data_IF_967509320718
#
_entry.id   IF_967509320718
#
_cell.length_a   1.000
_cell.length_b   1.000
_cell.length_c   1.000
_cell.angle_alpha   90.00
_cell.angle_beta   90.00
_cell.angle_gamma   90.00
#
_symmetry.space_group_name_H-M   'P 1'
#
loop_
_entity.id
_entity.type
_entity.pdbx_description
1 polymer ?
#
# COMPACT_ATOMS: atom_id res chain seq x y z
N UNK A 1 -13.38 -6.24 8.62
CA UNK A 1 -13.79 -4.95 8.60
C UNK A 1 -12.46 -3.83 8.36
N UNK A 2 -12.89 -2.77 7.97
CA UNK A 2 -11.98 -1.52 8.02
C UNK A 2 -12.65 -0.48 8.84
N UNK A 3 -11.19 0.44 10.04
CA UNK A 3 -11.55 1.36 10.47
C UNK A 3 -11.33 2.51 9.60
N UNK A 4 -12.42 3.08 9.42
CA UNK A 4 -12.41 4.42 8.01
C UNK A 4 -11.76 5.52 9.36
N UNK A 5 -10.46 6.18 8.74
CA UNK A 5 -9.97 7.35 9.39
C UNK A 5 -10.73 8.57 8.95
N UNK A 6 -11.68 8.75 8.38
CA UNK A 6 -12.65 9.60 7.60
C UNK A 6 -13.73 10.23 8.95
N UNK A 7 -14.23 8.70 8.97
CA UNK A 7 -15.48 8.79 10.19
C UNK A 7 -14.80 9.50 11.58
N UNK A 8 -14.12 10.26 11.67
CA UNK A 8 -14.08 10.84 13.27
C UNK A 8 -13.92 9.34 14.51
N UNK A 9 -12.89 8.77 14.19
CA UNK A 9 -12.15 8.36 15.09
C UNK A 9 -10.82 9.07 15.62
N UNK A 10 -10.67 10.61 15.07
CA UNK A 10 -10.12 11.62 15.87
C UNK A 10 -10.68 13.02 15.18
N UNK A 11 -10.85 13.93 16.20
CA UNK A 11 -10.98 15.36 15.64
C UNK A 11 -9.34 16.07 15.58
N UNK A 12 -9.20 16.34 13.94
CA UNK A 12 -7.63 17.20 13.98
C UNK A 12 -7.65 18.63 14.76
N UNK A 13 -7.44 19.25 15.69
CA UNK A 13 -7.46 20.42 16.12
C UNK A 13 -6.29 21.10 16.43
N UNK A 14 -5.68 21.87 15.85
CA UNK A 14 -4.38 22.12 15.73
C UNK A 14 -2.99 21.29 16.20
N UNK A 15 -3.17 20.27 14.95
CA UNK A 15 -2.00 19.24 15.20
C UNK A 15 -1.44 18.49 16.41
N UNK A 16 -2.85 18.08 17.21
CA UNK A 16 -3.14 17.04 17.95
C UNK A 16 -4.48 16.17 17.27
N UNK A 17 -4.08 15.16 17.52
CA UNK A 17 -5.17 13.36 17.00
C UNK A 17 -5.41 13.35 18.14
N UNK A 18 -7.30 13.90 18.50
CA UNK A 18 -8.21 13.86 19.52
C UNK A 18 -8.85 12.68 19.03
N UNK A 19 -9.14 12.37 20.28
CA UNK A 19 -9.92 10.72 19.94
C UNK A 19 -11.79 11.67 20.01
N UNK A 20 -12.31 10.96 18.84
CA UNK A 20 -13.68 11.26 18.99
C UNK A 20 -14.62 9.69 19.41
N UNK A 21 -15.36 10.05 20.11
CA UNK A 21 -15.66 8.78 21.11
C UNK A 21 -16.88 8.44 20.07
N UNK A 22 -17.77 8.95 19.39
CA UNK A 22 -18.95 8.22 18.86
C UNK A 22 -18.05 7.17 17.47
N UNK A 23 -17.42 7.61 16.87
CA UNK A 23 -16.49 6.45 15.96
C UNK A 23 -15.75 4.97 16.70
N UNK A 24 -15.54 5.84 18.06
CA UNK A 24 -14.70 4.28 19.00
C UNK A 24 -16.30 3.59 19.14
N UNK A 25 -17.16 3.86 19.59
CA UNK A 25 -18.21 3.56 20.06
C UNK A 25 -18.78 2.25 19.02
N UNK A 26 -19.08 2.89 17.67
CA UNK A 26 -19.29 2.60 16.50
C UNK A 26 -18.31 1.00 16.32
N UNK A 27 -17.24 1.42 16.58
CA UNK A 27 -16.24 -0.42 15.91
C UNK A 27 -16.75 -0.80 17.65
N UNK A 28 -16.56 -0.45 18.73
CA UNK A 28 -16.95 -1.42 19.56
C UNK A 28 -17.77 -2.24 19.32
N UNK A 29 -18.35 -1.43 18.96
CA UNK A 29 -20.40 -2.33 18.42
C UNK A 29 -20.27 -2.92 17.71
N UNK A 30 -19.54 -2.95 16.45
CA UNK A 30 -19.20 -3.83 15.15
C UNK A 30 -18.98 -4.96 15.67
N UNK A 31 -17.36 -4.93 16.57
CA UNK A 31 -16.62 -5.93 17.17
C UNK A 31 -17.06 -7.02 18.08
N UNK A 32 -17.82 -6.10 18.34
CA UNK A 32 -18.65 -6.79 20.09
C UNK A 32 -19.66 -7.87 19.09
N UNK A 33 -20.27 -7.61 18.37
CA UNK A 33 -21.61 -8.36 17.30
C UNK A 33 -21.17 -9.07 16.43
N UNK A 34 -19.72 -9.16 16.02
CA UNK A 34 -18.39 -10.26 15.26
C UNK A 34 -18.67 -11.43 16.34
N UNK A 35 -17.62 -10.76 17.36
CA UNK A 35 -17.74 -11.94 18.22
C UNK A 35 -18.75 -12.39 19.32
N UNK A 36 -20.09 -11.79 19.44
CA UNK A 36 -21.08 -12.42 19.41
C UNK A 36 -21.77 -13.54 19.32
N UNK A 37 -21.13 -13.07 17.62
CA UNK A 37 -21.57 -14.34 17.05
C UNK A 37 -20.21 -15.46 15.91
N UNK A 38 -19.31 -15.38 17.04
CA UNK A 38 -18.05 -16.26 17.32
C UNK A 38 -17.49 -15.98 15.76
N UNK A 39 -17.36 -14.53 15.11
CA UNK A 39 -16.68 -14.03 13.93
C UNK A 39 -15.54 -13.42 14.39
N UNK A 40 -14.46 -13.61 14.01
CA UNK A 40 -13.15 -13.04 14.59
C UNK A 40 -13.16 -12.24 13.17
N UNK A 41 -12.27 -10.99 14.17
CA UNK A 41 -12.16 -9.66 13.37
C UNK A 41 -10.81 -9.70 12.90
N UNK A 42 -11.00 -9.66 11.12
CA UNK A 42 -9.49 -8.95 10.67
C UNK A 42 -9.48 -7.15 10.04
N UNK A 43 -9.18 -6.86 11.17
CA UNK A 43 -9.13 -5.08 11.40
C UNK A 43 -8.18 -4.60 10.06
N UNK A 44 -8.38 -3.84 9.31
CA UNK A 44 -7.34 -3.05 8.61
C UNK A 44 -7.43 -1.59 8.83
N UNK A 45 -6.15 -0.82 9.33
CA UNK A 45 -6.34 -0.01 9.69
C UNK A 45 -6.22 1.41 8.87
N UNK A 46 -6.10 1.03 7.49
CA UNK A 46 -6.09 1.97 6.39
C UNK A 46 -6.26 0.97 5.16
N UNK A 47 -7.44 2.01 4.66
CA UNK A 47 -7.78 0.85 3.34
C UNK A 47 -8.35 2.37 2.23
N UNK A 48 -7.08 3.31 2.09
CA UNK A 48 -7.22 4.72 1.03
C UNK A 48 -7.94 5.65 1.68
N UNK A 49 -8.66 5.87 2.97
CA UNK A 49 -9.16 6.62 3.34
C UNK A 49 -9.00 7.89 3.92
N UNK A 50 -6.98 8.51 3.33
CA UNK A 50 -7.04 9.07 4.02
C UNK A 50 -7.81 10.65 4.62
N UNK A 51 -7.48 11.22 5.85
CA UNK A 51 -7.99 12.31 6.44
C UNK A 51 -7.77 13.38 5.67
N UNK A 52 -8.91 14.18 4.72
CA UNK A 52 -8.56 15.49 3.54
C UNK A 52 -7.44 16.52 4.08
N UNK A 53 -7.65 16.24 5.78
CA UNK A 53 -7.11 17.56 6.20
C UNK A 53 -5.99 17.40 6.12
N UNK A 54 -5.07 16.14 6.12
CA UNK A 54 -3.67 15.61 6.39
C UNK A 54 -3.31 16.08 4.88
N UNK A 55 -4.11 15.56 3.93
CA UNK A 55 -3.90 15.73 1.95
C UNK A 55 -3.93 17.16 2.10
N UNK A 56 -4.56 18.28 2.51
CA UNK A 56 -4.64 19.81 2.87
C UNK A 56 -3.54 20.60 3.29
N UNK A 57 -3.30 19.67 4.24
CA UNK A 57 -2.05 20.31 5.55
C UNK A 57 -0.48 20.16 4.66
N UNK A 58 -0.12 19.12 4.44
CA UNK A 58 1.06 18.88 4.09
C UNK A 58 1.12 17.63 2.86
N UNK A 59 -0.19 17.66 2.20
CA UNK A 59 0.07 16.51 0.86
C UNK A 59 0.05 15.48 0.94
N UNK A 60 -0.17 14.72 2.24
CA UNK A 60 -0.80 13.10 2.70
C UNK A 60 0.45 12.57 2.73
N UNK A 61 0.37 11.45 1.82
CA UNK A 61 1.49 10.19 1.90
C UNK A 61 2.87 10.97 1.70
N UNK A 62 2.77 12.20 0.54
CA UNK A 62 4.20 12.69 -0.01
C UNK A 62 4.62 13.45 0.99
N UNK A 63 4.50 13.33 2.14
CA UNK A 63 5.20 14.28 3.53
C UNK A 63 5.66 12.50 4.77
N UNK A 64 6.78 13.16 5.09
CA UNK A 64 7.23 12.10 6.02
C UNK A 64 6.38 12.33 7.37
N UNK A 65 5.51 13.13 7.39
CA UNK A 65 4.63 13.45 8.83
C UNK A 65 3.75 12.95 8.53
N UNK A 66 3.00 12.00 7.46
CA UNK A 66 2.12 10.82 7.57
C UNK A 66 2.48 10.21 8.37
N UNK A 67 3.72 9.70 8.63
CA UNK A 67 4.39 8.33 9.37
C UNK A 67 4.06 8.34 10.46
N UNK A 68 3.92 9.77 11.32
CA UNK A 68 3.87 9.58 12.97
C UNK A 68 2.33 10.25 12.89
N UNK A 69 1.41 10.64 12.66
CA UNK A 69 0.22 10.74 12.53
C UNK A 69 -0.33 9.47 12.40
N UNK A 70 0.26 8.34 10.84
CA UNK A 70 -0.92 7.10 10.97
C UNK A 70 0.14 6.34 12.18
N UNK A 71 1.06 6.49 13.03
CA UNK A 71 1.12 5.80 13.95
C UNK A 71 0.40 6.32 15.27
N UNK A 72 0.27 7.51 15.52
CA UNK A 72 -0.78 8.12 16.19
C UNK A 72 -2.07 7.01 16.40
N UNK A 73 -2.41 7.19 15.33
CA UNK A 73 -3.29 6.68 15.24
C UNK A 73 -3.97 4.83 15.16
N UNK A 74 -2.86 4.43 14.81
CA UNK A 74 -2.80 2.77 15.18
C UNK A 74 -2.43 2.91 16.31
N UNK A 75 -1.86 3.75 17.36
CA UNK A 75 -2.20 3.53 18.63
C UNK A 75 -3.09 3.47 19.22
N UNK A 76 -4.09 5.06 18.73
CA UNK A 76 -5.33 4.67 19.64
C UNK A 76 -5.94 3.25 19.38
N UNK A 77 -6.21 2.58 17.56
CA UNK A 77 -7.12 1.82 17.47
C UNK A 77 -6.33 0.29 18.29
N UNK A 78 -4.97 0.33 18.70
CA UNK A 78 -4.66 -0.54 19.85
C UNK A 78 -5.23 -0.69 21.11
N UNK A 79 -5.05 0.47 21.87
CA UNK A 79 -5.48 0.81 22.82
C UNK A 79 -6.70 0.98 22.79
N UNK A 80 -7.97 1.22 22.17
CA UNK A 80 -9.53 0.99 21.87
C UNK A 80 -10.03 -0.20 21.90
N UNK A 81 -8.64 -1.40 20.94
CA UNK A 81 -9.80 -2.42 20.55
C UNK A 81 -8.99 -3.44 20.08
N UNK A 82 -7.59 -3.71 20.97
CA UNK A 82 -6.63 -4.48 21.05
C UNK A 82 -7.03 -5.60 22.00
N UNK A 83 -7.99 -5.72 22.66
CA UNK A 83 -8.53 -6.39 24.10
C UNK A 83 -9.24 -7.64 23.63
N UNK A 84 -10.11 -7.02 22.19
CA UNK A 84 -10.52 -7.93 21.47
C UNK A 84 -10.04 -8.37 19.81
N UNK A 85 -9.57 -7.33 19.37
CA UNK A 85 -8.73 -7.71 17.97
C UNK A 85 -7.53 -8.26 18.43
N UNK A 86 -7.58 -9.72 17.20
CA UNK A 86 -6.07 -10.31 17.13
C UNK A 86 -5.34 -10.44 16.26
N UNK A 87 -6.18 -9.95 14.91
CA UNK A 87 -5.49 -9.71 13.54
C UNK A 87 -5.27 -8.01 12.87
N UNK A 88 -4.37 -7.84 13.05
CA UNK A 88 -4.51 -6.25 12.65
C UNK A 88 -3.87 -6.33 10.87
N UNK A 89 -4.47 -5.61 10.10
CA UNK A 89 -3.64 -5.06 8.92
C UNK A 89 -3.82 -3.99 8.86
N UNK A 90 -2.23 -3.69 8.71
CA UNK A 90 -1.73 -1.70 8.50
C UNK A 90 -2.37 -1.39 7.35
N UNK A 91 -1.97 -1.68 6.07
CA UNK A 91 -2.28 -0.79 5.17
C UNK A 91 -2.85 -1.85 4.01
N UNK A 92 -4.18 -1.75 3.03
CA UNK A 92 -4.56 -2.80 2.45
C UNK A 92 -3.81 -1.80 0.90
N UNK A 93 -3.50 -3.11 -0.38
CA UNK A 93 -2.83 -2.68 -1.54
C UNK A 93 -2.43 -1.78 -1.65
N UNK A 94 -1.70 -1.25 -1.11
CA UNK A 94 -0.23 -0.36 -1.28
C UNK A 94 0.25 0.15 -2.70
N UNK A 95 0.48 -0.82 -3.13
CA UNK A 95 0.58 -0.84 -4.64
C UNK A 95 -0.42 -0.13 -5.45
N UNK A 96 -1.99 -0.18 -5.34
CA UNK A 96 -2.70 0.54 -6.24
C UNK A 96 -2.85 1.61 -5.58
N UNK A 97 -3.20 2.09 -4.67
CA UNK A 97 -3.26 3.51 -4.48
C UNK A 97 -2.18 4.40 -4.44
N UNK A 98 -1.02 4.16 -4.38
CA UNK A 98 0.48 4.87 -4.46
C UNK A 98 0.16 4.82 -5.95
N UNK A 99 0.04 3.67 -7.63
CA UNK A 99 0.04 4.03 -8.09
C UNK A 99 -0.86 4.27 -9.27
N UNK A 100 -1.87 4.55 -8.43
CA UNK A 100 -3.54 5.37 -9.36
C UNK A 100 -3.28 6.71 -8.65
N UNK A 101 -2.83 6.77 -7.34
CA UNK A 101 -3.34 8.01 -6.59
C UNK A 101 -2.23 8.90 -7.05
N UNK A 102 -0.95 8.94 -7.46
CA UNK A 102 0.32 9.84 -7.79
C UNK A 102 0.80 9.45 -8.80
N UNK A 103 0.50 8.32 -9.40
CA UNK A 103 0.87 8.16 -10.60
C UNK A 103 -0.25 7.41 -11.71
N UNK A 104 0.26 6.85 -13.19
CA UNK A 104 -0.58 6.89 -14.35
C UNK A 104 -1.45 7.87 -14.52
N UNK A 105 -2.41 7.99 -14.77
CA UNK A 105 -3.79 8.97 -15.25
C UNK A 105 -4.61 9.41 -13.66
N UNK A 106 -3.84 9.40 -12.64
CA UNK A 106 -4.32 10.08 -11.36
C UNK A 106 -5.49 9.91 -11.12
N UNK A 107 -6.02 7.84 -11.42
CA UNK A 107 -7.85 7.97 -11.59
C UNK A 107 -8.03 7.66 -9.82
N UNK A 108 -7.55 7.28 -9.16
CA UNK A 108 -7.82 7.01 -7.68
C UNK A 108 -7.35 8.76 -6.57
N UNK A 109 -8.09 8.73 -5.56
CA UNK A 109 -7.50 9.98 -4.71
C UNK A 109 -5.84 9.61 -4.25
N UNK A 110 -5.08 10.66 -4.02
CA UNK A 110 -5.74 12.56 -4.32
C UNK A 110 -5.66 12.66 -6.02
N UNK A 111 -5.54 12.00 -6.82
CA UNK A 111 -5.50 12.14 -8.39
C UNK A 111 -4.53 12.83 -8.54
N UNK A 112 -3.03 12.72 -8.44
CA UNK A 112 -2.05 13.01 -8.64
C UNK A 112 -1.48 12.50 -10.18
N UNK A 113 -1.11 13.77 -11.14
CA UNK A 113 -0.43 12.68 -12.38
C UNK A 113 0.46 14.11 -12.82
N UNK A 114 1.21 13.36 -14.08
CA UNK A 114 2.16 14.32 -14.75
C UNK A 114 1.26 14.78 -16.32
N UNK A 115 -0.48 14.03 -16.39
CA UNK A 115 -0.75 14.51 -17.35
C UNK A 115 -1.84 15.62 -17.10
N UNK A 116 -1.47 16.77 -17.42
CA UNK A 116 -1.94 18.63 -16.66
C UNK A 116 -3.52 18.04 -17.42
N UNK A 117 -3.89 17.50 -18.84
CA UNK A 117 -5.63 17.26 -18.77
C UNK A 117 -6.70 16.54 -17.57
N UNK A 118 -5.72 15.83 -17.25
CA UNK A 118 -6.83 14.95 -16.30
C UNK A 118 -6.27 15.39 -14.88
N UNK A 119 -4.81 15.98 -14.43
CA UNK A 119 -4.79 16.65 -13.03
C UNK A 119 -4.02 17.42 -13.02
N UNK A 120 -4.31 18.54 -12.04
CA UNK A 120 -4.15 19.78 -11.61
C UNK A 120 -2.92 20.01 -11.17
N UNK A 121 -1.96 18.85 -10.60
CA UNK A 121 -0.61 18.52 -10.70
C UNK A 121 -0.13 17.55 -10.58
N UNK A 122 1.12 17.16 -10.19
CA UNK A 122 1.86 15.97 -10.00
C UNK A 122 3.00 15.47 -11.01
N UNK A 123 3.47 14.34 -10.20
CA UNK A 123 5.03 13.94 -11.10
C UNK A 123 4.60 12.43 -10.75
N UNK A 124 4.44 11.84 -11.91
CA UNK A 124 4.31 10.31 -12.06
C UNK A 124 5.36 9.04 -12.05
N UNK A 125 6.47 10.27 -12.36
CA UNK A 125 7.87 9.81 -11.74
C UNK A 125 8.45 9.72 -10.60
N UNK A 126 7.73 10.31 -10.16
CA UNK A 126 8.72 10.57 -8.26
C UNK A 126 7.52 10.44 -7.64
N UNK A 127 6.46 10.82 -7.43
CA UNK A 127 5.17 10.95 -6.57
C UNK A 127 4.90 9.47 -5.96
N UNK A 128 4.63 8.51 -6.90
CA UNK A 128 4.52 7.03 -6.34
C UNK A 128 5.68 6.42 -5.31
N UNK A 129 7.00 6.76 -5.68
CA UNK A 129 7.92 6.08 -4.84
C UNK A 129 8.32 6.77 -3.65
N UNK A 130 7.57 8.56 -3.37
CA UNK A 130 7.89 8.95 -2.01
C UNK A 130 6.50 8.38 -1.80
N UNK A 131 5.34 8.64 -2.01
CA UNK A 131 4.53 7.93 -1.36
C UNK A 131 3.97 6.26 -0.57
N UNK A 132 4.63 5.87 -1.68
CA UNK A 132 5.24 3.92 -1.36
C UNK A 132 6.57 4.19 -0.48
N UNK A 133 7.25 4.71 -0.09
CA UNK A 133 8.44 5.18 0.60
C UNK A 133 7.68 5.01 2.18
N UNK A 134 7.06 6.13 1.94
CA UNK A 134 6.09 6.67 3.36
C UNK A 134 5.40 5.72 3.88
N UNK A 135 4.37 5.15 2.77
CA UNK A 135 3.31 4.07 3.17
C UNK A 135 4.73 2.84 4.01
N UNK A 136 5.27 2.53 3.47
CA UNK A 136 6.29 1.08 3.76
C UNK A 136 6.88 1.68 5.38
N UNK A 137 6.97 2.93 5.68
CA UNK A 137 7.81 3.63 6.85
C UNK A 137 7.02 3.14 7.94
N UNK A 138 5.90 3.90 7.89
CA UNK A 138 4.53 3.88 7.94
C UNK A 138 4.45 2.45 8.84
N UNK A 139 3.93 1.83 7.81
CA UNK A 139 3.37 0.16 8.31
C UNK A 139 4.62 -0.24 9.26
N UNK A 140 6.03 -0.22 9.00
CA UNK A 140 7.11 -0.93 9.61
C UNK A 140 6.98 -0.45 11.18
N UNK A 141 7.13 1.74 10.96
CA UNK A 141 6.88 2.09 12.72
C UNK A 141 5.44 1.88 13.54
N UNK A 142 4.32 1.47 12.55
CA UNK A 142 2.97 0.59 13.13
C UNK A 142 3.43 -0.80 13.94
N UNK A 143 3.91 -1.80 13.00
CA UNK A 143 4.18 -3.27 13.32
C UNK A 143 5.18 -3.18 14.59
N UNK A 144 6.66 -2.08 14.85
CA UNK A 144 7.39 -1.85 15.53
C UNK A 144 6.67 -1.23 17.08
N UNK A 145 5.88 -0.40 17.03
CA UNK A 145 4.85 -0.56 18.04
C UNK A 145 4.14 -0.94 18.37
N UNK A 146 3.48 -2.01 17.71
CA UNK A 146 2.25 -2.89 18.25
C UNK A 146 3.22 -4.38 18.81
N UNK A 147 4.26 -4.50 18.71
CA UNK A 147 5.43 -5.39 18.87
C UNK A 147 5.83 -5.01 20.20
N UNK A 148 6.19 -3.97 20.31
CA UNK A 148 6.89 -2.84 21.99
C UNK A 148 6.12 -2.61 23.37
N UNK A 149 4.20 -2.03 22.54
CA UNK A 149 3.59 -1.53 23.35
C UNK A 149 2.78 -2.64 23.49
N UNK A 150 1.89 -3.67 22.76
CA UNK A 150 0.74 -4.21 22.88
C UNK A 150 0.74 -6.36 22.66
N UNK A 151 1.56 -6.53 21.72
CA UNK A 151 1.60 -7.65 21.75
C UNK A 151 1.72 -8.49 22.67
N UNK A 152 2.83 -8.11 23.73
CA UNK A 152 2.36 -8.46 24.52
C UNK A 152 1.70 -9.42 25.84
N UNK A 153 0.70 -8.50 25.41
CA UNK A 153 -0.32 -7.86 26.48
C UNK A 153 -1.61 -8.39 25.69
N UNK A 154 -1.78 -8.22 24.21
CA UNK A 154 -2.75 -8.22 23.57
C UNK A 154 -2.85 -9.71 22.72
N UNK A 155 -1.60 -10.02 22.58
CA UNK A 155 -1.38 -11.27 22.13
C UNK A 155 -2.42 -12.00 20.53
N UNK A 156 -1.75 -10.51 19.78
CA UNK A 156 -2.10 -10.48 18.58
C UNK A 156 -1.34 -10.53 17.43
N UNK A 157 -1.88 -10.45 16.16
CA UNK A 157 -0.70 -10.52 15.37
C UNK A 157 -1.03 -9.50 14.33
N UNK A 158 -0.12 -8.96 13.80
CA UNK A 158 0.23 -7.86 12.65
C UNK A 158 0.64 -7.79 11.15
N UNK A 159 0.00 -7.35 10.43
CA UNK A 159 0.46 -7.76 8.95
C UNK A 159 0.15 -6.62 8.02
N UNK A 160 0.28 -6.81 6.63
CA UNK A 160 0.08 -6.24 5.30
C UNK A 160 -0.76 -6.75 4.78
N UNK A 161 -1.39 -6.28 3.97
CA UNK A 161 -2.30 -6.73 2.89
C UNK A 161 -1.94 -6.06 1.10
N UNK A 162 -1.05 -7.00 1.00
CA UNK A 162 -0.75 -7.00 -0.63
C UNK A 162 -1.63 -7.40 -1.46
N UNK A 163 -1.83 -6.57 -2.95
CA UNK A 163 -2.36 -6.94 -4.25
C UNK A 163 -1.61 -7.64 -5.07
N UNK A 164 -1.59 -8.58 -5.82
CA UNK A 164 -1.05 -8.78 -6.95
C UNK A 164 -1.61 -9.62 -8.11
N UNK A 165 -1.77 -9.76 -9.23
CA UNK A 165 -1.85 -9.90 -10.51
C UNK A 165 -0.34 -11.14 -10.30
N UNK A 166 -1.22 -12.43 -10.73
CA UNK A 166 0.44 -13.12 -11.57
C UNK A 166 0.56 -12.74 -12.92
N UNK A 167 1.96 -12.66 -13.64
CA UNK A 167 2.59 -12.36 -14.48
C UNK A 167 2.89 -13.62 -15.20
N UNK A 168 1.97 -13.75 -16.56
CA UNK A 168 2.68 -14.91 -17.24
C UNK A 168 3.39 -14.44 -18.16
N UNK A 169 4.35 -14.97 -19.39
CA UNK A 169 5.29 -14.00 -20.33
C UNK A 169 4.29 -14.74 -21.47
N UNK A 170 4.05 -13.60 -22.09
CA UNK A 170 3.11 -14.02 -23.34
C UNK A 170 3.64 -15.01 -24.54
N UNK A 171 5.42 -15.17 -24.82
CA UNK A 171 5.81 -16.27 -24.76
C UNK A 171 6.76 -16.80 -24.46
N UNK A 172 6.67 -17.71 -23.57
CA UNK A 172 7.17 -18.72 -22.93
C UNK A 172 8.99 -19.19 -23.26
N UNK A 173 9.04 -19.02 -25.04
CA UNK A 173 10.52 -19.35 -24.97
C UNK A 173 10.85 -18.28 -25.28
N UNK A 174 10.85 -17.22 -25.38
CA UNK A 174 11.56 -15.19 -25.15
C UNK A 174 11.85 -15.08 -24.60
N UNK A 175 13.30 -15.47 -23.63
CA UNK A 175 14.10 -14.62 -23.36
C UNK A 175 13.37 -13.51 -22.44
N UNK A 176 13.16 -12.36 -23.25
CA UNK A 176 12.89 -11.34 -23.10
C UNK A 176 11.41 -11.15 -21.92
N UNK A 177 10.54 -11.87 -22.91
CA UNK A 177 9.22 -11.89 -21.99
C UNK A 177 9.06 -13.11 -20.74
N UNK A 178 10.09 -13.34 -20.51
CA UNK A 178 10.26 -14.30 -19.28
C UNK A 178 10.89 -12.94 -18.14
N UNK A 179 12.03 -12.34 -18.41
CA UNK A 179 12.08 -11.46 -17.89
C UNK A 179 11.66 -10.11 -17.81
N UNK A 180 10.39 -9.78 -18.51
CA UNK A 180 9.41 -9.31 -18.83
C UNK A 180 8.12 -9.62 -17.14
N UNK A 181 7.89 -10.91 -17.43
CA UNK A 181 7.59 -11.46 -16.62
C UNK A 181 7.90 -11.10 -14.75
N UNK A 182 8.80 -11.33 -14.56
CA UNK A 182 9.76 -11.42 -13.33
C UNK A 182 9.81 -9.89 -13.17
N UNK A 183 9.93 -8.61 -13.99
CA UNK A 183 10.35 -7.31 -13.79
C UNK A 183 8.69 -6.97 -13.67
N UNK A 184 8.17 -7.21 -14.19
CA UNK A 184 5.93 -7.40 -13.38
C UNK A 184 5.96 -7.65 -12.42
N UNK A 185 6.31 -8.67 -11.93
CA UNK A 185 5.58 -9.20 -10.84
C UNK A 185 6.85 -8.61 -9.71
N UNK A 186 7.99 -8.13 -9.50
CA UNK A 186 8.93 -7.43 -8.86
C UNK A 186 8.15 -6.07 -8.38
N UNK A 187 8.31 -4.85 -9.34
CA UNK A 187 7.03 -3.80 -9.56
C UNK A 187 5.88 -3.91 -8.93
N UNK A 188 4.89 -4.70 -8.80
CA UNK A 188 3.72 -5.26 -8.27
C UNK A 188 3.91 -5.41 -7.17
N UNK A 189 4.11 -6.88 -6.65
CA UNK A 189 4.23 -7.36 -5.12
C UNK A 189 5.73 -7.11 -4.47
N UNK A 190 7.06 -7.29 -5.40
CA UNK A 190 8.03 -7.00 -5.18
C UNK A 190 8.06 -6.03 -4.18
N UNK A 191 7.89 -4.71 -5.11
CA UNK A 191 7.85 -3.39 -4.13
C UNK A 191 7.31 -3.44 -3.08
N UNK A 192 6.88 -3.87 -2.74
CA UNK A 192 6.14 -4.25 -0.89
C UNK A 192 6.59 -5.00 -0.26
N UNK A 193 6.93 -6.14 -0.94
CA UNK A 193 6.86 -7.45 -0.14
C UNK A 193 8.84 -7.39 -0.12
N UNK A 194 9.26 -6.97 -0.73
CA UNK A 194 10.47 -7.18 -1.22
C UNK A 194 11.55 -6.54 0.02
N UNK A 195 11.11 -5.02 0.76
CA UNK A 195 11.79 -4.39 1.79
C UNK A 195 11.57 -5.44 2.96
N UNK A 196 10.12 -5.61 3.41
CA UNK A 196 9.84 -6.48 4.72
C UNK A 196 10.19 -7.86 4.56
N UNK A 197 10.78 -8.42 3.36
CA UNK A 197 11.35 -9.53 3.48
C UNK A 197 12.68 -9.80 3.87
N UNK A 198 13.56 -8.92 2.82
CA UNK A 198 15.16 -8.65 2.18
C UNK A 198 15.64 -7.29 2.86
N UNK A 199 14.82 -6.57 3.42
CA UNK A 199 15.07 -5.06 3.78
C UNK A 199 15.50 -3.90 2.84
N UNK A 200 15.20 -4.32 1.34
CA UNK A 200 15.16 -3.39 0.33
C UNK A 200 14.60 -3.70 -0.67
N UNK A 201 14.15 -2.88 -1.43
CA UNK A 201 13.42 -3.05 -2.68
C UNK A 201 14.34 -3.55 -3.68
N UNK A 202 13.23 -4.74 -4.54
CA UNK A 202 14.08 -5.39 -5.71
C UNK A 202 14.71 -4.68 -6.41
N UNK A 203 16.29 -5.48 -6.61
CA UNK A 203 17.23 -5.12 -7.54
C UNK A 203 17.22 -4.57 -9.22
N UNK A 204 16.02 -5.45 -9.52
CA UNK A 204 15.36 -4.78 -11.03
C UNK A 204 14.90 -3.16 -10.29
N UNK A 205 13.59 -2.70 -9.19
CA UNK A 205 13.37 -1.69 -9.53
C UNK A 205 14.65 -0.57 -9.34
N UNK A 206 15.59 -1.00 -8.23
CA UNK A 206 16.65 -0.23 -7.69
C UNK A 206 17.51 -0.05 -9.05
N UNK A 207 17.37 -0.52 -10.43
CA UNK A 207 18.08 -0.50 -11.25
C UNK A 207 17.64 0.43 -12.04
N UNK A 208 15.84 0.08 -12.78
CA UNK A 208 15.38 0.85 -13.50
C UNK A 208 14.90 2.15 -12.76
N UNK A 209 14.61 2.76 -11.43
CA UNK A 209 13.94 3.49 -10.74
C UNK A 209 15.04 4.73 -10.32
N UNK A 210 16.09 4.17 -10.02
CA UNK A 210 17.35 4.78 -9.45
C UNK A 210 17.06 5.79 -8.67
N UNK A 211 17.40 6.82 -8.84
CA UNK A 211 17.89 7.67 -7.86
C UNK A 211 16.29 8.45 -7.42
N UNK A 212 14.95 8.29 -7.94
CA UNK A 212 14.00 8.41 -7.84
C UNK A 212 13.45 7.67 -6.66
N UNK A 213 14.15 6.54 -6.40
CA UNK A 213 13.78 5.32 -5.17
C UNK A 213 14.31 5.55 -4.13
N UNK A 214 13.78 6.05 -2.97
CA UNK A 214 14.09 6.26 -2.02
C UNK A 214 14.95 5.03 -1.17
N UNK A 215 15.78 5.40 -0.04
CA UNK A 215 16.97 4.08 0.23
C UNK A 215 16.44 3.68 1.42
N UNK A 216 16.60 2.63 1.85
CA UNK A 216 16.03 2.25 3.40
C UNK A 216 17.27 2.44 4.20
N UNK A 217 17.34 3.16 5.09
CA UNK A 217 18.50 2.90 6.64
C UNK A 217 17.64 1.56 6.85
N UNK A 218 18.90 0.87 7.39
CA UNK A 218 18.47 -1.12 7.57
C UNK A 218 17.91 -0.77 9.11
N UNK A 219 17.71 0.41 10.14
CA UNK A 219 16.82 0.63 11.00
C UNK A 219 16.29 1.62 11.44
N UNK A 220 15.03 1.53 11.91
CA UNK A 220 14.24 3.17 12.37
C UNK A 220 15.00 3.77 13.31
N UNK A 221 15.70 4.94 13.47
CA UNK A 221 16.05 5.76 14.37
C UNK A 221 15.57 5.37 15.69
N UNK A 222 16.14 5.59 16.43
CA UNK A 222 15.09 4.92 17.87
C UNK A 222 14.30 3.78 18.07
N UNK A 223 13.86 3.09 17.23
CA UNK A 223 13.18 2.22 17.50
C UNK A 223 13.94 0.54 17.18
N UNK A 224 13.37 -0.12 18.06
CA UNK A 224 14.54 -1.77 17.90
C UNK A 224 13.92 -2.92 16.80
N UNK A 225 13.40 -2.53 15.35
CA UNK A 225 13.38 -2.57 14.61
C UNK A 225 13.99 -2.81 13.61
N UNK A 226 13.72 -3.99 12.70
CA UNK A 226 14.76 -3.58 11.38
C UNK A 226 13.59 -3.74 10.16
N UNK A 227 13.84 -3.25 9.09
CA UNK A 227 12.76 -2.72 7.66
C UNK A 227 12.46 -4.25 7.55
N UNK A 228 13.25 -5.57 7.85
CA UNK A 228 13.04 -6.90 7.46
C UNK A 228 12.22 -7.47 8.59
N UNK A 229 11.31 -8.34 8.52
CA UNK A 229 10.60 -9.27 9.50
C UNK A 229 9.63 -8.30 9.80
N UNK A 230 9.30 -7.16 9.52
CA UNK A 230 7.96 -6.15 10.10
C UNK A 230 7.00 -6.73 10.02
N UNK A 231 6.62 -8.05 9.74
CA UNK A 231 5.31 -8.37 9.61
C UNK A 231 4.89 -9.77 10.37
N UNK A 232 4.20 -10.68 10.61
CA UNK A 232 3.31 -12.22 11.45
C UNK A 232 3.06 -12.52 10.17
N UNK A 233 2.25 -12.02 9.36
CA UNK A 233 1.35 -12.59 8.55
C UNK A 233 1.03 -11.64 6.94
N UNK A 234 1.12 -11.98 5.99
CA UNK A 234 1.33 -11.33 4.92
C UNK A 234 -0.53 -11.45 4.51
N UNK A 235 -1.42 -10.70 4.35
CA UNK A 235 -2.87 -11.00 3.27
C UNK A 235 -2.33 -10.98 1.92
N UNK A 236 -2.52 -11.35 1.04
CA UNK A 236 -2.62 -11.43 -0.53
C UNK A 236 -4.09 -11.66 -1.31
N UNK A 237 -4.28 -9.94 -1.39
CA UNK A 237 -5.23 -10.27 -2.57
C UNK A 237 -5.29 -10.35 -3.99
N UNK A 238 -5.95 -11.28 -4.59
CA UNK A 238 -5.59 -12.35 -5.81
C UNK A 238 -6.85 -11.97 -6.69
N UNK A 239 -7.03 -11.27 -7.87
CA UNK A 239 -8.09 -11.24 -8.76
C UNK A 239 -7.71 -12.19 -10.17
N UNK A 240 -6.79 -11.80 -10.61
CA UNK A 240 -6.39 -12.38 -11.61
C UNK A 240 -4.82 -12.65 -12.02
N UNK A 241 -4.97 -13.09 -13.22
CA UNK A 241 -3.32 -13.55 -14.21
C UNK A 241 -3.59 -12.58 -15.11
N UNK A 242 -2.26 -12.24 -15.87
CA UNK A 242 -2.63 -11.18 -17.32
C UNK A 242 -0.94 -12.03 -17.22
N UNK A 243 -0.88 -11.90 -18.93
CA UNK A 243 0.59 -12.12 -19.92
C UNK A 243 1.00 -10.71 -20.46
N UNK A 244 2.02 -10.98 -20.20
CA UNK A 244 3.26 -9.74 -20.62
C UNK A 244 4.35 -9.96 -21.38
N UNK A 245 4.25 -9.37 -22.24
CA UNK A 245 5.05 -9.20 -23.23
C UNK A 245 6.63 -7.98 -22.68
N UNK A 246 7.85 -8.07 -23.37
CA UNK A 246 8.46 -6.84 -23.09
C UNK A 246 8.14 -6.21 -24.27
N UNK A 247 8.37 -4.55 -22.99
CA UNK A 247 7.90 -3.33 -24.41
C UNK A 247 9.57 -3.26 -25.46
N UNK A 248 8.86 -2.59 -26.32
CA UNK A 248 9.92 -2.09 -27.26
C UNK A 248 9.94 -0.53 -26.72
N UNK A 249 11.45 -0.54 -26.60
CA UNK A 249 12.03 1.50 -26.46
C UNK A 249 11.27 2.41 -26.82
N UNK A 250 10.16 1.93 -28.24
CA UNK A 250 9.53 3.64 -28.77
C UNK A 250 8.24 3.30 -28.96
N UNK A 251 7.44 3.87 -28.64
CA UNK A 251 5.96 4.68 -28.30
C UNK A 251 5.06 4.26 -27.19
N UNK A 252 4.88 5.10 -26.56
CA UNK A 252 3.36 5.04 -25.38
C UNK A 252 2.20 5.22 -26.34
N UNK A 253 1.76 3.50 -26.79
CA UNK A 253 0.57 3.33 -27.03
C UNK A 253 -0.12 2.38 -26.08
N UNK A 254 -0.99 3.31 -25.51
CA UNK A 254 -2.06 2.04 -24.98
C UNK A 254 -3.01 1.89 -25.89
N UNK A 255 -2.82 0.62 -26.63
CA UNK A 255 -3.67 0.05 -27.62
C UNK A 255 -4.95 -1.33 -26.85
N UNK A 256 -5.97 -1.06 -27.26
CA UNK A 256 -6.88 -1.43 -26.49
C UNK A 256 -7.16 -2.26 -28.10
N UNK A 257 -6.37 -3.44 -27.77
CA UNK A 257 -7.01 -4.89 -28.89
C UNK A 257 -8.40 -5.32 -28.70
N UNK A 258 -9.39 -5.96 -29.79
CA UNK A 258 -10.63 -5.77 -29.50
C UNK A 258 -10.39 -7.91 -29.46
N UNK A 259 -11.78 -8.16 -29.16
CA UNK A 259 -12.57 -9.10 -29.21
C UNK A 259 -12.26 -10.35 -30.04
N UNK A 260 -11.28 -11.59 -30.08
CA UNK A 260 -10.96 -12.08 -30.75
C UNK A 260 -11.85 -12.72 -31.14
N UNK A 261 -12.42 -13.70 -32.35
CA UNK A 261 -13.78 -14.46 -32.96
C UNK A 261 -13.62 -15.92 -31.76
N UNK A 262 -12.93 -16.16 -31.46
CA UNK A 262 -13.02 -17.07 -30.51
C UNK A 262 -13.30 -16.76 -29.15
N UNK A 263 -13.39 -15.93 -28.52
CA UNK A 263 -14.21 -15.10 -27.37
C UNK A 263 -13.15 -14.83 -26.26
N UNK A 264 -11.88 -15.66 -26.61
CA UNK A 264 -10.36 -14.81 -25.77
C UNK A 264 -10.46 -13.10 -25.45
N UNK A 265 -10.35 -12.93 -24.43
CA UNK A 265 -10.10 -11.65 -23.89
C UNK A 265 -8.78 -11.28 -23.95
N UNK A 266 -8.30 -10.92 -24.64
CA UNK A 266 -6.50 -9.95 -24.89
C UNK A 266 -6.21 -8.64 -24.31
N UNK A 267 -6.77 -8.93 -22.85
CA UNK A 267 -5.62 -7.99 -22.44
C UNK A 267 -4.43 -7.40 -22.95
N UNK A 268 -4.30 -6.96 -23.77
CA UNK A 268 -2.35 -5.92 -23.74
C UNK A 268 -2.05 -4.86 -22.79
N UNK A 269 -1.72 -4.90 -22.21
CA UNK A 269 -1.27 -4.00 -20.78
C UNK A 269 -0.19 -4.04 -21.27
N UNK A 270 0.26 -2.80 -22.29
CA UNK A 270 2.11 -2.63 -22.11
C UNK A 270 1.87 -2.12 -20.89
N UNK A 271 2.39 -2.22 -20.08
CA UNK A 271 3.42 -1.91 -18.79
C UNK A 271 4.65 -1.21 -19.31
N UNK A 272 4.54 0.04 -19.39
CA UNK A 272 5.54 1.19 -19.65
C UNK A 272 5.91 1.24 -18.46
N UNK A 273 6.85 1.07 -17.90
CA UNK A 273 7.18 1.65 -16.94
C UNK A 273 8.45 2.89 -17.49
N UNK A 274 7.48 4.05 -17.10
CA UNK A 274 8.06 5.23 -17.11
C UNK A 274 9.27 5.56 -17.09
N UNK A 275 10.57 5.75 -17.60
CA UNK A 275 11.63 5.77 -17.47
C UNK A 275 11.50 7.70 -17.61
#
# INVERSE_FOLDING_TARGET
MHIDSQYHGLEYIQGTVNMYYPGIDHYNAVIDALLSKGIEPYVTLYHWDLPQALQDEYGGWLSENIIDDFLSFADTCFASFGDRVKHWITINEPYNFVSQGYGGFGTQAPGRCSIRVKCSEGDSKIEPYIAGHNALMAHISVVALYREKYQAQQRGSIGICLDSRWYEPLNETSMDDLEASGRALDFHLGWFLGPLVFGDYPSSMRTLVRDSLPSFQNRIPGRRVWVNGSFDFIGLNHYTTTYVQAGRPSYVSASFSSINPDGRFEVSCTFVILY
#
